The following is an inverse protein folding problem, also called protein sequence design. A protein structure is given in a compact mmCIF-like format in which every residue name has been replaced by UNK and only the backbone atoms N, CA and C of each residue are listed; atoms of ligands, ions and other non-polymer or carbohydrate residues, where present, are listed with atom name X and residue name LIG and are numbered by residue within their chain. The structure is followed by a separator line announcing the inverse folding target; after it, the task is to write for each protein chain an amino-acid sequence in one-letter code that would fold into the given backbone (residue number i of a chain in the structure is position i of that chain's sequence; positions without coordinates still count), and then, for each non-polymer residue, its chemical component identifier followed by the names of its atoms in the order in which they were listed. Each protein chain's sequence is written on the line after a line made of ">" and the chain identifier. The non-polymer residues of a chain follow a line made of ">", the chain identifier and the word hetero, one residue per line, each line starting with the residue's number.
data_IF_110931666311
#
_entry.id   IF_110931666311
#
_cell.length_a   1.000
_cell.length_b   1.000
_cell.length_c   1.000
_cell.angle_alpha   90.00
_cell.angle_beta   90.00
_cell.angle_gamma   90.00
#
_symmetry.space_group_name_H-M   'P 1'
#
loop_
_entity.id
_entity.type
_entity.pdbx_description
1 polymer ?
#
# COMPACT_ATOMS: atom_id res chain seq x y z
N UNK A 1 -27.68 5.85 48.14
CA UNK A 1 -27.65 5.06 47.32
C UNK A 1 -27.09 5.33 46.20
N UNK A 2 -25.66 5.99 46.57
CA UNK A 2 -24.96 6.64 45.44
C UNK A 2 -23.66 6.52 45.90
N UNK A 3 -22.65 5.72 45.92
CA UNK A 3 -21.48 5.50 46.44
C UNK A 3 -20.51 4.41 45.75
N UNK A 4 -21.19 3.29 44.67
CA UNK A 4 -20.59 2.82 43.77
C UNK A 4 -20.25 2.40 43.04
N UNK A 5 -20.45 3.86 42.17
CA UNK A 5 -19.76 4.37 40.88
C UNK A 5 -18.87 5.36 40.77
N UNK A 6 -17.86 5.51 41.65
CA UNK A 6 -17.22 6.29 41.83
C UNK A 6 -15.66 5.82 41.60
N UNK A 7 -15.33 4.25 41.40
CA UNK A 7 -14.15 3.35 41.31
C UNK A 7 -14.21 2.41 40.56
N UNK A 8 -14.93 2.58 39.22
CA UNK A 8 -14.52 1.67 38.10
C UNK A 8 -13.54 2.11 37.02
N UNK A 9 -12.62 0.79 37.84
CA UNK A 9 -10.82 1.50 36.79
C UNK A 9 -10.99 0.73 35.63
N UNK A 10 -11.57 1.49 34.50
CA UNK A 10 -11.69 1.28 33.07
C UNK A 10 -10.37 0.29 32.71
N UNK A 11 -11.00 -1.47 32.00
CA UNK A 11 -10.13 -2.64 32.28
C UNK A 11 -8.64 -1.63 31.02
N UNK A 12 -7.78 -1.95 31.45
CA UNK A 12 -6.76 -1.38 30.75
C UNK A 12 -6.11 -2.28 29.13
N UNK A 13 -5.68 -1.75 28.27
CA UNK A 13 -5.28 -2.32 26.97
C UNK A 13 -3.80 -2.92 26.83
N UNK A 14 -3.68 -3.69 26.40
CA UNK A 14 -2.25 -4.37 26.04
C UNK A 14 -1.28 -3.04 25.99
N UNK A 15 -0.16 -3.16 26.78
CA UNK A 15 0.98 -2.03 27.35
C UNK A 15 1.19 -1.36 25.51
N UNK A 16 1.20 -2.65 24.50
CA UNK A 16 1.81 -1.99 23.30
C UNK A 16 0.48 -1.41 22.47
N UNK A 17 -0.92 -1.28 22.47
CA UNK A 17 -1.92 -0.34 22.62
C UNK A 17 -2.00 0.96 22.98
N UNK A 18 -1.53 0.88 24.15
CA UNK A 18 -1.68 2.04 25.07
C UNK A 18 -0.01 2.92 24.35
N UNK A 19 0.84 1.98 23.59
CA UNK A 19 2.09 3.22 23.10
C UNK A 19 2.06 3.50 21.47
N UNK A 20 0.66 3.08 20.92
CA UNK A 20 0.65 3.31 19.31
C UNK A 20 -0.42 4.67 19.51
N UNK A 21 0.20 5.38 18.19
CA UNK A 21 -0.54 6.07 18.03
C UNK A 21 -2.06 5.82 17.07
N UNK A 22 -3.23 6.76 17.00
CA UNK A 22 -4.36 6.36 16.70
C UNK A 22 -3.77 6.91 15.06
N UNK A 23 -4.48 6.30 14.14
CA UNK A 23 -4.03 6.56 12.53
C UNK A 23 -5.50 7.06 12.02
N UNK A 24 -5.66 8.50 11.48
CA UNK A 24 -6.97 8.71 11.14
C UNK A 24 -6.37 9.11 9.71
N UNK A 25 -7.29 9.25 8.80
CA UNK A 25 -6.67 9.38 7.30
C UNK A 25 -7.59 10.66 7.09
N UNK A 26 -7.34 11.68 6.43
CA UNK A 26 -7.75 13.15 6.74
C UNK A 26 -8.80 12.35 5.32
N UNK A 27 -10.38 12.27 5.77
CA UNK A 27 -11.29 11.93 4.66
C UNK A 27 -12.62 12.73 4.02
N UNK A 28 -12.18 14.22 5.04
CA UNK A 28 -12.61 15.39 4.30
C UNK A 28 -12.90 16.09 3.58
N UNK A 29 -13.53 16.75 2.90
CA UNK A 29 -13.66 17.60 1.66
C UNK A 29 -13.31 16.69 0.28
N UNK A 30 -13.99 15.52 0.39
CA UNK A 30 -13.55 14.12 -0.96
C UNK A 30 -15.07 14.77 -1.81
N UNK A 31 -15.42 15.62 -2.01
CA UNK A 31 -16.19 16.04 -3.44
C UNK A 31 -15.17 16.90 -4.30
N UNK A 32 -13.67 17.03 -3.97
CA UNK A 32 -13.01 17.47 -4.96
C UNK A 32 -12.15 16.45 -5.73
N UNK A 33 -11.46 16.35 -6.74
CA UNK A 33 -10.83 15.72 -7.48
C UNK A 33 -9.42 15.05 -6.13
N UNK A 34 -9.97 13.59 -5.91
CA UNK A 34 -9.04 12.80 -5.08
C UNK A 34 -7.65 12.35 -5.49
N UNK A 35 -6.51 12.81 -5.70
CA UNK A 35 -5.09 12.78 -5.78
C UNK A 35 -4.55 12.35 -4.41
N UNK A 36 -5.00 11.99 -3.54
CA UNK A 36 -4.56 12.03 -2.01
C UNK A 36 -3.97 10.88 -1.53
N UNK A 37 -5.08 9.12 -1.77
CA UNK A 37 -4.81 8.04 -1.54
C UNK A 37 -4.27 7.44 -2.67
N UNK A 38 -3.98 7.68 -3.38
CA UNK A 38 -3.27 6.35 -4.47
C UNK A 38 -4.54 5.24 -5.33
N UNK A 39 -5.32 6.13 -5.05
CA UNK A 39 -6.90 5.37 -5.29
C UNK A 39 -6.62 5.50 -7.10
N UNK A 40 -7.47 4.60 -7.65
CA UNK A 40 -7.88 4.33 -8.86
C UNK A 40 -8.99 5.88 -9.40
N UNK A 41 -8.46 6.88 -10.14
CA UNK A 41 -9.12 7.79 -10.12
C UNK A 41 -10.38 7.62 -11.47
N UNK A 42 -10.68 6.58 -11.79
CA UNK A 42 -12.02 6.35 -13.29
C UNK A 42 -12.37 5.10 -12.27
N UNK A 43 -13.90 4.72 -12.81
CA UNK A 43 -14.59 3.83 -12.63
C UNK A 43 -13.75 2.19 -12.64
N UNK A 44 -14.21 1.75 -12.19
CA UNK A 44 -14.23 0.22 -12.23
C UNK A 44 -14.05 -0.37 -13.74
N UNK A 45 -13.61 -1.53 -14.11
CA UNK A 45 -14.15 -2.56 -15.11
C UNK A 45 -15.90 -2.40 -15.31
N UNK A 46 -16.06 -2.05 -16.35
CA UNK A 46 -17.72 -2.23 -16.98
C UNK A 46 -17.88 -3.44 -16.59
N UNK A 47 -17.55 -4.79 -16.48
CA UNK A 47 -17.28 -6.09 -16.16
C UNK A 47 -17.99 -6.19 -14.52
N UNK A 48 -16.98 -5.15 -13.87
CA UNK A 48 -17.19 -5.41 -12.45
C UNK A 48 -18.45 -4.49 -12.21
N UNK A 49 -18.89 -3.37 -12.97
CA UNK A 49 -20.19 -2.51 -12.62
C UNK A 49 -21.40 -3.19 -13.07
N UNK A 50 -21.46 -4.38 -14.26
CA UNK A 50 -22.60 -5.41 -15.00
C UNK A 50 -22.18 -6.72 -13.60
N UNK A 51 -21.53 -6.93 -13.06
CA UNK A 51 -21.78 -8.17 -12.02
C UNK A 51 -22.29 -7.33 -10.84
N UNK A 52 -21.96 -6.22 -10.25
CA UNK A 52 -22.80 -5.70 -9.43
C UNK A 52 -23.91 -5.24 -9.15
N UNK A 53 -24.48 -4.98 -10.58
CA UNK A 53 -25.77 -4.83 -11.27
C UNK A 53 -26.62 -5.89 -10.84
N UNK A 54 -25.82 -7.45 -10.81
CA UNK A 54 -26.47 -9.15 -10.93
C UNK A 54 -26.94 -9.11 -9.63
N UNK A 55 -25.88 -8.69 -8.47
CA UNK A 55 -26.31 -9.21 -7.56
C UNK A 55 -27.84 -9.28 -6.40
N UNK A 56 -28.37 -10.23 -6.28
CA UNK A 56 -29.64 -10.72 -5.64
C UNK A 56 -29.61 -10.52 -4.44
N UNK A 57 -30.94 -10.10 -3.71
CA UNK A 57 -31.00 -10.19 -1.98
C UNK A 57 -30.27 -11.37 -1.40
N UNK A 58 -30.50 -12.62 -1.76
CA UNK A 58 -30.16 -13.71 -1.72
C UNK A 58 -28.40 -13.94 -1.63
N UNK A 59 -28.05 -13.30 -2.56
CA UNK A 59 -26.64 -13.24 -2.34
C UNK A 59 -26.06 -12.48 -1.30
N UNK A 60 -26.72 -11.39 -0.98
CA UNK A 60 -26.66 -10.67 0.20
C UNK A 60 -26.74 -11.30 1.38
N UNK A 61 -27.44 -12.17 2.10
CA UNK A 61 -28.21 -12.76 2.94
C UNK A 61 -27.61 -14.06 3.80
N UNK A 62 -26.62 -14.59 2.81
CA UNK A 62 -25.71 -15.93 2.55
C UNK A 62 -24.26 -15.52 2.53
N UNK A 63 -24.23 -16.14 3.59
CA UNK A 63 -22.32 -16.15 3.92
C UNK A 63 -21.63 -17.01 2.48
N UNK A 64 -20.73 -15.92 2.12
CA UNK A 64 -19.95 -16.29 0.57
C UNK A 64 -19.40 -17.37 0.63
N UNK A 65 -19.08 -18.19 -0.22
CA UNK A 65 -18.01 -19.53 -0.59
C UNK A 65 -16.93 -18.67 -1.00
N UNK A 66 -15.77 -18.98 -0.25
CA UNK A 66 -13.99 -18.08 -0.76
C UNK A 66 -13.55 -19.03 -1.66
N UNK A 67 -13.77 -20.27 -1.54
CA UNK A 67 -12.73 -21.54 -2.14
C UNK A 67 -12.72 -21.35 -3.98
N UNK A 68 -14.30 -20.91 -4.23
CA UNK A 68 -14.19 -20.74 -6.19
C UNK A 68 -13.72 -19.48 -6.20
N UNK A 69 -13.74 -18.47 -5.72
CA UNK A 69 -12.79 -17.42 -6.20
C UNK A 69 -11.83 -17.36 -6.05
N UNK A 70 -11.02 -17.98 -4.78
CA UNK A 70 -9.51 -18.17 -4.53
C UNK A 70 -9.08 -18.81 -5.75
N UNK A 71 -9.95 -19.96 -6.37
CA UNK A 71 -9.37 -20.77 -7.35
C UNK A 71 -9.29 -20.20 -8.79
N UNK A 72 -10.42 -19.15 -9.41
CA UNK A 72 -10.34 -18.40 -10.39
C UNK A 72 -9.06 -17.70 -10.28
N UNK A 73 -8.56 -16.76 -8.82
CA UNK A 73 -7.66 -15.53 -8.79
C UNK A 73 -6.29 -16.46 -8.63
N UNK A 74 -6.05 -17.16 -8.19
CA UNK A 74 -4.87 -18.09 -8.43
C UNK A 74 -3.96 -18.75 -9.54
N UNK A 75 -5.46 -19.24 -10.62
CA UNK A 75 -5.21 -19.57 -11.92
C UNK A 75 -4.55 -18.42 -12.40
N UNK A 76 -5.72 -17.36 -12.65
CA UNK A 76 -5.12 -15.86 -13.14
C UNK A 76 -3.76 -15.60 -13.17
N UNK A 77 -3.06 -15.38 -11.77
CA UNK A 77 -1.91 -15.64 -11.31
C UNK A 77 -0.99 -16.90 -11.85
N UNK A 78 -1.75 -17.96 -12.37
CA UNK A 78 -0.40 -19.01 -12.82
C UNK A 78 0.08 -19.84 -11.18
N UNK A 79 -0.90 -19.71 -10.29
CA UNK A 79 -0.69 -20.02 -8.61
C UNK A 79 -1.51 -21.86 -8.85
N UNK A 80 -1.43 -22.18 -7.67
CA UNK A 80 -2.35 -23.41 -6.63
C UNK A 80 -3.22 -22.90 -6.05
N UNK A 81 -5.13 -23.03 -6.14
CA UNK A 81 -5.15 -22.82 -4.65
C UNK A 81 -5.08 -22.49 -3.14
N UNK A 82 -3.98 -23.63 -3.08
CA UNK A 82 -3.21 -23.91 -1.74
C UNK A 82 -2.57 -22.62 -1.36
N UNK A 83 -1.78 -21.96 -2.33
CA UNK A 83 -0.51 -21.29 -2.81
C UNK A 83 -1.08 -19.93 -2.38
N UNK A 84 -2.49 -19.46 -2.13
CA UNK A 84 -2.74 -18.11 -2.26
C UNK A 84 -4.36 -18.33 -1.12
N UNK A 85 -4.57 -17.46 -0.45
CA UNK A 85 -5.05 -16.92 0.26
C UNK A 85 -6.14 -15.51 0.14
N UNK A 86 -7.68 -15.23 0.00
CA UNK A 86 -7.79 -14.17 -0.34
C UNK A 86 -8.12 -13.48 1.27
N UNK A 87 -7.85 -11.68 1.31
CA UNK A 87 -7.65 -10.66 2.42
C UNK A 87 -8.53 -9.84 2.11
N UNK A 88 -9.08 -9.31 3.51
CA UNK A 88 -9.77 -8.03 3.58
C UNK A 88 -9.13 -6.81 3.14
N UNK A 89 -8.61 -6.54 2.40
CA UNK A 89 -6.87 -5.82 1.51
C UNK A 89 -5.70 -6.58 1.62
N UNK A 90 -5.25 -5.70 1.84
CA UNK A 90 -2.93 -5.77 2.00
C UNK A 90 -3.51 -5.34 3.56
N UNK A 91 -3.99 -4.72 4.12
CA UNK A 91 -4.43 -4.17 5.90
C UNK A 91 -4.17 -5.65 6.69
N UNK A 92 -5.09 -6.60 5.95
CA UNK A 92 -5.53 -7.74 6.92
C UNK A 92 -4.50 -8.59 6.51
N UNK A 93 -4.07 -8.63 5.28
CA UNK A 93 -2.52 -10.09 4.99
C UNK A 93 -1.66 -9.27 5.82
N UNK A 94 -1.13 -8.63 5.86
CA UNK A 94 0.13 -7.76 7.16
C UNK A 94 -0.18 -8.48 8.49
N UNK A 95 -1.66 -7.70 8.93
CA UNK A 95 -1.78 -8.38 10.60
C UNK A 95 -1.70 -10.10 10.65
N UNK A 96 -2.25 -10.83 9.12
CA UNK A 96 -2.48 -11.82 9.45
C UNK A 96 -0.91 -12.88 9.40
N UNK A 97 0.08 -12.04 8.73
CA UNK A 97 1.21 -12.90 8.46
C UNK A 97 1.95 -11.99 9.61
N UNK A 98 1.74 -10.97 10.53
CA UNK A 98 2.14 -10.38 11.24
C UNK A 98 2.10 -11.76 12.85
N UNK A 99 0.69 -11.78 13.07
CA UNK A 99 0.39 -13.12 13.62
C UNK A 99 0.34 -14.14 13.66
N UNK A 100 0.61 -14.64 12.78
CA UNK A 100 1.42 -15.93 12.17
C UNK A 100 2.57 -16.01 13.08
N UNK A 101 3.62 -14.99 12.41
CA UNK A 101 5.07 -15.37 12.49
C UNK A 101 6.01 -14.77 13.10
N UNK A 102 5.54 -13.83 14.50
CA UNK A 102 6.02 -13.06 15.15
C UNK A 102 5.15 -12.87 16.68
N UNK A 103 6.65 -13.45 17.69
CA UNK A 103 5.97 -13.39 19.63
C UNK A 103 6.93 -12.58 19.86
N UNK A 104 6.69 -12.20 21.20
CA UNK A 104 7.25 -11.42 21.70
C UNK A 104 8.76 -11.62 22.20
N UNK A 105 9.68 -10.81 21.95
CA UNK A 105 11.35 -11.32 21.52
C UNK A 105 11.89 -11.53 20.14
N UNK A 106 11.13 -11.87 19.51
CA UNK A 106 11.55 -11.60 17.97
C UNK A 106 11.57 -10.43 17.38
N UNK A 107 12.25 -10.79 16.56
CA UNK A 107 12.46 -8.73 15.59
C UNK A 107 12.26 -9.29 14.02
N UNK A 108 11.64 -8.42 13.48
CA UNK A 108 11.10 -7.73 12.17
C UNK A 108 11.71 -6.77 11.99
N UNK A 109 12.22 -6.74 10.31
CA UNK A 109 12.85 -5.53 9.49
C UNK A 109 12.21 -5.05 8.92
N UNK A 110 11.98 -3.59 8.81
CA UNK A 110 11.24 -2.72 7.30
C UNK A 110 12.42 -1.61 7.11
N UNK A 111 12.28 -1.39 5.99
CA UNK A 111 12.80 0.10 5.28
C UNK A 111 12.07 1.28 5.58
N UNK A 112 12.08 2.15 5.99
CA UNK A 112 11.74 3.71 6.07
C UNK A 112 12.24 4.55 5.33
N UNK A 113 11.24 5.50 4.52
CA UNK A 113 10.08 5.79 5.10
C UNK A 113 9.00 4.22 3.94
N UNK A 114 8.16 4.25 4.68
CA UNK A 114 6.93 3.21 3.73
C UNK A 114 5.78 3.14 4.56
N UNK A 115 4.72 2.11 4.50
CA UNK A 115 3.79 1.96 4.78
C UNK A 115 3.42 2.13 6.04
N UNK A 116 3.03 2.60 6.86
CA UNK A 116 2.65 3.24 8.33
C UNK A 116 2.04 1.52 8.86
N UNK A 117 1.43 1.27 7.73
CA UNK A 117 0.42 -0.08 8.48
C UNK A 117 1.61 -0.91 9.06
N UNK A 118 3.03 -1.30 8.35
CA UNK A 118 3.44 -2.36 9.24
C UNK A 118 3.98 -2.05 10.34
N UNK A 119 4.12 -0.78 10.72
CA UNK A 119 4.51 -0.14 12.48
C UNK A 119 3.57 -0.90 12.66
N UNK A 120 2.21 -0.32 12.91
CA UNK A 120 1.10 -1.32 13.75
C UNK A 120 0.76 -2.43 13.66
N UNK A 121 0.98 -3.08 12.55
CA UNK A 121 0.64 -4.85 12.66
C UNK A 121 1.69 -5.11 13.83
N UNK A 122 2.99 -4.92 13.02
CA UNK A 122 4.55 -5.84 13.76
C UNK A 122 4.69 -5.06 15.25
N UNK A 123 4.14 -4.09 15.71
CA UNK A 123 4.28 -3.62 17.11
C UNK A 123 2.96 -3.95 18.32
N UNK A 124 2.16 -4.90 17.89
CA UNK A 124 1.20 -5.38 18.18
C UNK A 124 1.84 -6.28 18.43
N UNK A 125 2.63 -7.75 17.65
CA UNK A 125 3.33 -8.76 18.22
C UNK A 125 4.52 -8.92 18.64
N UNK A 126 5.54 -8.11 18.66
CA UNK A 126 6.98 -8.01 19.44
C UNK A 126 7.07 -6.36 19.09
N UNK A 127 8.20 -6.08 20.51
CA UNK A 127 8.77 -4.79 20.92
C UNK A 127 9.94 -4.36 19.54
N UNK A 128 10.57 -5.42 18.87
CA UNK A 128 11.48 -5.95 18.10
C UNK A 128 11.41 -5.18 16.73
N UNK A 129 10.77 -4.05 16.25
CA UNK A 129 11.07 -3.59 15.42
C UNK A 129 12.36 -2.85 14.60
N UNK A 130 13.40 -3.18 13.79
CA UNK A 130 14.38 -2.45 13.55
C UNK A 130 13.86 -1.99 12.39
N UNK A 131 14.05 -0.37 11.96
CA UNK A 131 14.12 0.03 10.67
C UNK A 131 14.83 0.51 10.12
N UNK A 132 15.41 0.47 9.07
CA UNK A 132 16.36 0.91 7.84
C UNK A 132 15.55 1.87 7.50
N UNK A 133 16.50 3.16 7.90
CA UNK A 133 16.29 4.46 7.12
C UNK A 133 17.06 4.52 5.53
N UNK A 134 16.08 4.81 4.76
CA UNK A 134 16.52 5.34 3.08
C UNK A 134 17.80 6.93 3.63
N UNK A 135 18.63 6.92 2.48
CA UNK A 135 19.03 7.84 2.58
C UNK A 135 17.98 9.20 1.58
N UNK A 136 18.61 10.32 1.58
CA UNK A 136 18.13 11.40 0.89
C UNK A 136 18.00 11.21 -1.00
N UNK A 137 17.91 9.72 -1.22
CA UNK A 137 17.87 9.37 -2.69
C UNK A 137 16.71 8.75 -2.71
N UNK A 138 15.78 8.32 -1.05
CA UNK A 138 14.45 7.42 -1.33
C UNK A 138 14.77 6.44 -1.79
N UNK A 139 16.46 5.85 -2.07
CA UNK A 139 16.19 4.34 -2.78
C UNK A 139 16.36 3.28 -1.65
N UNK A 140 15.68 2.46 -2.09
CA UNK A 140 16.25 1.12 -0.94
C UNK A 140 17.61 0.67 -0.57
N UNK A 141 18.07 0.94 0.93
CA UNK A 141 19.18 0.48 1.24
C UNK A 141 19.76 -0.64 1.29
N UNK A 142 19.68 -1.41 0.14
CA UNK A 142 19.92 -2.84 0.47
C UNK A 142 21.61 -3.47 0.89
N UNK A 143 22.44 -2.48 0.74
CA UNK A 143 23.36 -3.33 2.13
C UNK A 143 23.47 -3.17 3.51
N UNK A 144 22.88 -1.45 4.29
CA UNK A 144 22.43 -1.41 5.37
C UNK A 144 21.41 -2.31 6.06
N UNK A 145 20.66 -2.53 4.74
CA UNK A 145 19.73 -3.48 5.12
C UNK A 145 19.58 -5.40 5.45
N UNK A 146 20.89 -5.33 4.53
CA UNK A 146 21.53 -7.17 4.76
C UNK A 146 21.93 -7.10 5.82
N UNK A 147 22.66 -6.23 5.98
CA UNK A 147 23.25 -5.65 7.36
C UNK A 147 22.71 -5.43 8.43
N UNK A 148 21.67 -5.33 8.57
CA UNK A 148 20.24 -5.21 10.17
C UNK A 148 20.00 -6.59 9.99
N UNK A 149 19.95 -7.81 9.27
CA UNK A 149 19.52 -8.58 9.67
C UNK A 149 20.14 -9.77 10.63
N UNK A 150 19.64 -10.33 11.50
CA UNK A 150 19.90 -10.66 12.76
C UNK A 150 19.69 -12.02 13.03
N UNK A 151 19.98 -13.32 13.71
CA UNK A 151 19.43 -14.26 14.04
C UNK A 151 17.91 -14.12 14.37
N UNK A 152 17.66 -13.58 15.58
CA UNK A 152 16.36 -13.54 15.96
C UNK A 152 15.64 -12.78 15.08
N UNK A 153 15.42 -12.19 13.54
CA UNK A 153 15.04 -11.81 12.46
C UNK A 153 14.03 -12.97 12.22
N UNK A 154 12.46 -12.98 12.14
CA UNK A 154 11.62 -13.64 12.29
C UNK A 154 10.55 -12.93 10.65
N UNK A 155 10.49 -11.74 10.70
CA UNK A 155 9.60 -11.61 9.40
C UNK A 155 10.79 -10.01 8.94
N UNK A 156 10.36 -9.97 7.73
CA UNK A 156 11.16 -8.77 6.86
C UNK A 156 9.99 -8.15 5.63
N UNK A 157 9.21 -7.27 6.24
CA UNK A 157 8.13 -6.96 4.92
C UNK A 157 9.68 -5.32 4.42
N UNK A 158 9.02 -6.00 2.68
CA UNK A 158 9.32 -4.96 1.65
C UNK A 158 8.84 -4.75 0.84
N UNK A 159 7.93 -3.24 0.69
CA UNK A 159 7.40 -2.83 -0.47
C UNK A 159 7.73 -2.71 -1.79
N UNK A 160 7.53 -3.24 -2.68
CA UNK A 160 8.01 -2.87 -4.25
C UNK A 160 7.25 -2.63 -4.94
N UNK A 161 7.04 -1.63 -5.66
CA UNK A 161 7.07 0.07 -5.41
C UNK A 161 6.93 0.28 -4.02
N UNK A 162 7.72 1.10 -3.43
CA UNK A 162 7.27 1.15 -2.20
C UNK A 162 6.56 2.72 -2.07
N UNK A 163 5.71 2.73 -1.33
CA UNK A 163 4.97 3.80 -0.71
C UNK A 163 5.45 4.32 0.76
N UNK A 164 6.14 5.72 0.84
CA UNK A 164 5.52 6.78 -0.14
C UNK A 164 6.78 7.01 -1.39
N UNK A 165 7.47 6.45 -1.44
CA UNK A 165 8.50 6.93 -2.33
C UNK A 165 8.62 6.18 -3.67
N UNK A 166 7.74 5.47 -4.08
CA UNK A 166 7.76 4.75 -5.77
C UNK A 166 9.20 4.55 -5.75
N UNK A 167 9.76 3.90 -5.10
CA UNK A 167 10.93 3.41 -5.28
C UNK A 167 10.66 1.93 -5.37
N UNK A 168 11.92 1.37 -6.49
CA UNK A 168 11.75 -0.28 -6.28
C UNK A 168 12.75 -1.25 -5.49
N UNK A 169 12.62 -2.44 -5.32
CA UNK A 169 13.49 -3.16 -5.16
C UNK A 169 13.78 -4.31 -6.40
N UNK A 170 14.50 -4.85 -7.01
CA UNK A 170 14.94 -5.89 -7.96
C UNK A 170 14.67 -7.07 -7.33
N UNK A 171 14.23 -7.58 -8.20
CA UNK A 171 13.93 -9.44 -8.11
C UNK A 171 14.85 -9.79 -6.95
N UNK A 172 16.13 -9.58 -8.32
CA UNK A 172 17.59 -10.14 -7.39
C UNK A 172 17.89 -9.84 -6.27
N UNK A 173 17.85 -8.55 -5.78
CA UNK A 173 18.22 -7.84 -4.44
C UNK A 173 16.99 -8.69 -3.35
N UNK A 174 15.48 -8.45 -3.77
CA UNK A 174 14.49 -9.42 -3.07
C UNK A 174 15.00 -11.03 -2.77
N UNK A 175 15.28 -11.58 -3.74
CA UNK A 175 15.90 -13.19 -3.41
C UNK A 175 17.25 -13.28 -2.94
N UNK A 176 17.86 -12.25 -2.88
CA UNK A 176 19.02 -12.04 -2.35
C UNK A 176 19.06 -12.06 -0.33
N UNK A 177 18.26 -10.98 -0.09
CA UNK A 177 17.20 -10.82 1.11
C UNK A 177 16.54 -12.36 1.82
N UNK A 178 15.92 -12.70 1.06
CA UNK A 178 15.59 -14.03 1.35
C UNK A 178 16.76 -15.31 1.62
N UNK A 179 17.45 -15.34 0.84
CA UNK A 179 18.65 -15.93 0.86
C UNK A 179 19.56 -15.70 1.87
N UNK A 180 19.81 -14.33 2.62
CA UNK A 180 20.25 -14.12 3.56
C UNK A 180 19.17 -14.45 5.04
N UNK A 181 18.18 -14.66 5.13
CA UNK A 181 17.55 -14.63 6.46
C UNK A 181 16.66 -15.96 6.07
N UNK A 182 17.25 -17.43 6.47
CA UNK A 182 16.32 -18.21 5.94
C UNK A 182 15.65 -18.78 6.95
N UNK A 183 15.69 -18.30 8.00
CA UNK A 183 14.86 -18.54 9.21
C UNK A 183 13.60 -17.53 9.73
N UNK A 184 13.62 -16.23 8.28
CA UNK A 184 12.81 -15.32 8.40
C UNK A 184 11.83 -15.38 7.34
N UNK A 185 10.59 -15.07 7.70
CA UNK A 185 9.72 -14.90 6.43
C UNK A 185 10.00 -13.45 5.70
N UNK A 186 9.93 -13.72 4.52
CA UNK A 186 9.86 -12.68 3.62
C UNK A 186 8.55 -12.10 3.04
N UNK A 187 8.12 -11.00 3.42
CA UNK A 187 6.89 -10.74 3.03
C UNK A 187 7.50 -9.25 1.64
N UNK A 188 6.90 -10.06 0.60
CA UNK A 188 6.88 -8.42 -0.30
C UNK A 188 5.64 -7.68 -0.83
N UNK A 189 5.58 -6.85 -0.58
CA UNK A 189 4.23 -6.11 -0.91
C UNK A 189 4.15 -5.59 -2.17
N UNK A 190 3.78 -6.05 -3.24
CA UNK A 190 3.52 -5.90 -4.54
C UNK A 190 2.14 -5.03 -4.96
N UNK A 191 1.68 -4.30 -4.06
CA UNK A 191 0.47 -3.17 -3.86
C UNK A 191 0.48 -2.52 -4.80
N UNK A 192 1.57 -1.84 -6.08
CA UNK A 192 1.69 -0.92 -6.99
C UNK A 192 2.48 -1.73 -7.83
N UNK A 193 2.73 -3.40 -7.94
CA UNK A 193 3.18 -3.80 -9.01
C UNK A 193 2.77 -3.76 -10.11
N UNK A 194 1.66 -3.49 -10.61
CA UNK A 194 1.00 -3.33 -11.93
C UNK A 194 1.47 -2.21 -12.66
N UNK A 195 1.95 -0.98 -12.13
CA UNK A 195 2.67 0.25 -12.61
C UNK A 195 4.01 -0.06 -12.95
N UNK A 196 4.67 -1.00 -12.21
CA UNK A 196 6.05 -1.30 -12.46
C UNK A 196 6.40 -2.55 -13.04
N UNK A 197 6.17 -3.64 -12.96
CA UNK A 197 5.94 -4.86 -13.62
C UNK A 197 6.74 -5.85 -13.68
N UNK A 198 8.05 -5.66 -12.73
CA UNK A 198 9.05 -6.25 -11.87
C UNK A 198 8.02 -7.10 -10.40
N UNK A 199 8.01 -8.61 -10.72
CA UNK A 199 7.51 -9.57 -9.45
C UNK A 199 8.19 -10.35 -8.83
N UNK A 200 8.57 -10.96 -7.71
CA UNK A 200 8.63 -12.45 -7.08
C UNK A 200 7.47 -13.65 -6.92
N UNK A 201 6.26 -13.08 -7.91
CA UNK A 201 5.36 -14.14 -7.94
C UNK A 201 5.39 -14.92 -8.39
N UNK A 202 6.16 -15.47 -9.11
CA UNK A 202 6.53 -16.33 -9.88
C UNK A 202 7.65 -17.47 -9.47
N UNK A 203 8.19 -16.58 -8.35
CA UNK A 203 9.36 -17.66 -7.00
C UNK A 203 8.48 -18.44 -6.40
N UNK A 204 7.28 -17.67 -5.71
CA UNK A 204 6.24 -18.36 -4.53
C UNK A 204 6.85 -19.96 -5.27
N UNK A 205 6.66 -20.82 -3.51
CA UNK A 205 6.37 -22.16 -3.95
C UNK A 205 8.06 -22.77 -4.14
N UNK A 206 9.02 -21.75 -4.78
CA UNK A 206 10.47 -22.10 -4.65
C UNK A 206 10.74 -21.53 -4.42
N UNK A 207 11.25 -20.23 -3.15
CA UNK A 207 11.73 -20.12 -2.24
C UNK A 207 10.81 -20.04 -1.06
N UNK A 208 11.15 -21.02 0.04
CA UNK A 208 10.49 -21.54 0.68
C UNK A 208 10.06 -20.33 1.92
N UNK A 209 10.78 -19.24 2.07
CA UNK A 209 10.48 -18.21 2.92
C UNK A 209 9.87 -17.20 2.07
N UNK A 210 9.61 -16.82 0.83
CA UNK A 210 8.55 -15.82 0.19
C UNK A 210 7.22 -15.66 0.35
N UNK A 211 6.93 -14.97 0.57
CA UNK A 211 5.40 -14.74 0.58
C UNK A 211 5.39 -13.34 -0.03
N UNK A 212 4.15 -13.21 -1.10
CA UNK A 212 4.11 -12.38 -1.48
C UNK A 212 2.61 -11.72 -1.13
N UNK A 213 2.07 -10.16 -1.06
CA UNK A 213 1.12 -9.30 -1.15
C UNK A 213 0.86 -8.57 -2.43
N UNK A 214 -0.53 -8.78 -2.85
CA UNK A 214 -1.13 -8.00 -3.68
C UNK A 214 -2.45 -7.20 -3.53
N UNK A 215 -3.22 -6.08 -3.81
CA UNK A 215 -4.18 -5.54 -3.73
C UNK A 215 -5.21 -5.46 -5.09
N UNK A 216 -6.27 -5.46 -4.91
CA UNK A 216 -7.24 -4.97 -6.07
C UNK A 216 -7.80 -3.61 -6.02
N UNK A 217 -7.08 -2.64 -4.57
CA UNK A 217 -7.63 -1.62 -4.65
C UNK A 217 -7.27 -0.87 -5.36
N UNK A 218 -5.81 -0.68 -6.29
CA UNK A 218 -5.08 0.57 -7.03
C UNK A 218 -5.32 0.12 -8.49
N UNK A 219 -4.62 -0.92 -9.15
CA UNK A 219 -5.28 -0.87 -10.54
C UNK A 219 -5.84 -1.46 -10.93
N UNK A 220 -7.25 -2.16 -10.26
CA UNK A 220 -8.25 -2.45 -10.49
C UNK A 220 -9.10 -1.60 -9.81
N UNK A 221 -8.91 -0.26 -9.38
CA UNK A 221 -9.97 0.08 -8.88
C UNK A 221 -11.40 -0.21 -7.98
N UNK A 222 -11.02 -0.91 -7.02
CA UNK A 222 -11.82 -1.47 -5.97
C UNK A 222 -11.63 -1.27 -4.97
N UNK A 223 -11.04 0.07 -4.33
CA UNK A 223 -10.59 0.38 -3.00
C UNK A 223 -11.53 0.18 -2.02
N UNK A 224 -12.63 0.58 -1.95
CA UNK A 224 -13.91 0.45 -1.27
C UNK A 224 -14.58 -1.33 -0.97
N UNK A 225 -14.02 -1.91 -2.14
CA UNK A 225 -14.66 -3.40 -1.52
C UNK A 225 -13.10 -4.32 -1.02
N UNK A 226 -12.24 -3.74 -0.22
CA UNK A 226 -11.38 -4.06 0.74
C UNK A 226 -11.20 -5.67 0.06
N UNK A 227 -10.46 -5.48 -1.37
CA UNK A 227 -9.86 -7.16 -1.49
C UNK A 227 -8.26 -7.22 -1.55
N UNK A 228 -7.23 -7.91 -1.34
CA UNK A 228 -6.04 -8.32 -1.33
C UNK A 228 -6.23 -9.78 -1.73
N UNK A 229 -4.83 -10.16 -1.49
CA UNK A 229 -4.27 -11.51 -1.76
C UNK A 229 -2.88 -12.05 -0.68
N UNK A 230 -3.09 -12.86 -0.40
CA UNK A 230 -1.71 -13.48 0.00
C UNK A 230 -0.91 -14.53 -1.00
N UNK A 231 -0.18 -14.50 -1.25
CA UNK A 231 0.62 -15.79 -2.20
C UNK A 231 1.97 -16.58 -1.96
N UNK A 232 2.26 -17.44 -1.19
CA UNK A 232 3.18 -18.14 -0.48
C UNK A 232 3.60 -19.40 -0.90
N UNK A 233 4.38 -20.37 -0.30
CA UNK A 233 4.47 -21.61 -0.49
C UNK A 233 3.11 -22.35 0.16
N UNK A 234 2.35 -23.45 0.40
CA UNK A 234 1.26 -23.90 0.67
C UNK A 234 1.52 -23.87 1.80
N UNK A 235 2.18 -24.63 2.64
CA UNK A 235 2.44 -24.61 3.70
C UNK A 235 2.24 -23.41 4.96
N UNK A 236 3.11 -22.26 4.11
CA UNK A 236 2.75 -21.18 4.73
C UNK A 236 1.52 -20.30 4.84
N UNK A 237 0.68 -20.59 3.69
CA UNK A 237 -0.75 -20.01 3.42
C UNK A 237 -1.44 -20.98 4.00
N UNK A 238 -1.44 -22.44 4.09
CA UNK A 238 -2.28 -23.00 5.57
C UNK A 238 -1.87 -22.47 7.30
N UNK A 239 -0.84 -21.96 7.08
CA UNK A 239 -0.55 -21.44 8.92
C UNK A 239 -1.80 -20.18 8.66
N UNK A 240 -1.29 -19.40 7.86
CA UNK A 240 -1.90 -18.08 7.70
C UNK A 240 -3.88 -18.82 7.54
N UNK A 241 -4.17 -19.47 7.44
CA UNK A 241 -5.39 -20.06 7.09
C UNK A 241 -6.07 -20.31 8.48
N UNK A 242 -5.22 -20.44 10.15
CA UNK A 242 -5.41 -20.94 11.01
C UNK A 242 -5.76 -19.74 11.42
N UNK A 243 -5.03 -18.63 11.17
CA UNK A 243 -5.45 -17.42 12.66
C UNK A 243 -6.72 -16.23 11.28
N UNK A 244 -6.97 -16.80 9.68
CA UNK A 244 -7.60 -16.15 9.31
C UNK A 244 -8.84 -16.39 9.88
N UNK A 245 -10.22 -15.41 9.58
CA UNK A 245 -11.43 -15.51 9.88
C UNK A 245 -12.03 -16.33 8.69
N UNK A 246 -12.96 -16.98 9.24
CA UNK A 246 -12.91 -18.26 7.53
C UNK A 246 -13.87 -17.29 6.93
N UNK A 247 -15.04 -16.13 6.88
CA UNK A 247 -15.68 -15.05 6.59
C UNK A 247 -14.94 -13.79 6.14
N UNK A 248 -13.73 -13.72 6.44
CA UNK A 248 -12.71 -12.25 6.42
C UNK A 248 -12.89 -11.24 5.16
N UNK A 249 -13.04 -12.26 3.63
CA UNK A 249 -13.23 -11.26 2.63
C UNK A 249 -15.05 -10.89 2.37
N UNK A 250 -15.53 -10.25 1.68
CA UNK A 250 -16.63 -9.45 1.99
C UNK A 250 -17.23 -10.30 0.33
N UNK A 251 -19.37 -10.91 0.66
CA UNK A 251 -19.37 -11.10 -0.42
C UNK A 251 -18.72 -10.66 -1.70
N UNK A 252 -19.65 -9.31 -1.73
CA UNK A 252 -20.04 -8.48 -2.88
C UNK A 252 -17.96 -8.15 -3.14
N UNK A 253 -16.90 -8.49 -2.45
CA UNK A 253 -15.95 -8.25 -3.03
C UNK A 253 -15.96 -9.84 -4.33
N UNK A 254 -16.09 -10.67 -3.36
CA UNK A 254 -15.51 -11.87 -3.71
C UNK A 254 -17.04 -12.25 -5.29
N UNK A 255 -17.68 -11.61 -5.31
CA UNK A 255 -18.55 -11.52 -6.23
C UNK A 255 -18.06 -10.96 -8.00
N UNK A 256 -17.29 -10.01 -7.57
CA UNK A 256 -16.84 -9.31 -8.79
C UNK A 256 -15.34 -9.58 -8.86
N UNK A 257 -14.50 -9.98 -7.83
CA UNK A 257 -13.50 -10.80 -8.47
C UNK A 257 -13.36 -11.33 -9.25
N UNK A 258 -13.68 -12.61 -9.71
CA UNK A 258 -13.46 -12.87 -11.01
C UNK A 258 -13.72 -12.44 -12.34
N UNK A 259 -14.23 -11.27 -12.45
CA UNK A 259 -14.72 -10.24 -13.79
C UNK A 259 -13.78 -8.96 -13.35
N UNK A 260 -13.02 -8.90 -12.40
CA UNK A 260 -12.27 -7.96 -12.26
C UNK A 260 -10.63 -8.56 -13.01
N UNK A 261 -10.61 -9.77 -12.38
CA UNK A 261 -9.02 -10.14 -12.86
C UNK A 261 -9.16 -10.59 -14.26
N UNK A 262 -10.51 -10.81 -15.11
CA UNK A 262 -10.82 -11.18 -16.42
C UNK A 262 -10.58 -10.28 -17.45
N UNK A 263 -10.73 -9.32 -16.67
CA UNK A 263 -10.65 -7.68 -17.33
C UNK A 263 -9.24 -7.20 -17.82
N UNK A 264 -8.58 -8.15 -18.48
CA UNK A 264 -7.39 -7.34 -18.90
C UNK A 264 -6.83 -6.11 -19.89
N UNK A 265 -7.95 -5.89 -20.52
CA UNK A 265 -8.17 -5.14 -21.42
C UNK A 265 -7.68 -3.35 -20.52
N UNK A 266 -8.83 -3.54 -19.47
CA UNK A 266 -9.40 -2.34 -18.61
C UNK A 266 -7.79 -1.98 -17.92
N UNK A 267 -7.40 -3.72 -17.37
CA UNK A 267 -6.08 -3.06 -16.68
C UNK A 267 -5.03 -2.33 -17.41
N UNK A 268 -4.91 -2.83 -18.38
CA UNK A 268 -4.01 -2.65 -19.79
C UNK A 268 -4.02 -1.40 -19.60
N UNK A 269 -5.29 -0.47 -20.20
CA UNK A 269 -6.06 0.68 -20.06
C UNK A 269 -4.91 1.61 -19.34
N UNK A 270 -5.72 1.06 -17.74
CA UNK A 270 -5.67 2.03 -16.89
C UNK A 270 -4.56 2.09 -16.36
N UNK A 271 -3.50 1.23 -16.71
CA UNK A 271 -1.69 1.20 -16.05
C UNK A 271 -1.42 1.86 -17.40
N UNK A 272 -1.39 2.14 -18.54
CA UNK A 272 -1.17 3.03 -19.61
C UNK A 272 -1.45 4.59 -19.42
N UNK A 273 -2.77 4.77 -18.39
CA UNK A 273 -3.09 5.80 -18.39
C UNK A 273 -1.87 6.36 -17.53
N UNK A 274 -1.97 5.68 -16.12
CA UNK A 274 -1.07 6.04 -15.01
C UNK A 274 0.58 6.41 -15.73
N UNK A 275 1.22 5.01 -16.54
CA UNK A 275 2.63 5.68 -17.05
C UNK A 275 2.84 6.77 -17.90
N UNK A 276 1.86 7.10 -18.69
CA UNK A 276 1.67 8.33 -19.21
C UNK A 276 1.23 9.81 -18.67
N UNK A 277 1.12 9.33 -17.60
CA UNK A 277 0.43 10.54 -17.02
C UNK A 277 1.39 11.02 -15.51
N UNK A 278 2.16 10.08 -14.72
CA UNK A 278 3.29 10.18 -13.93
C UNK A 278 4.50 10.76 -15.05
N UNK A 279 5.05 10.51 -16.69
CA UNK A 279 5.89 11.29 -17.06
C UNK A 279 5.31 12.49 -17.32
N UNK A 280 3.90 13.13 -17.58
CA UNK A 280 3.62 14.25 -17.46
C UNK A 280 3.86 15.30 -16.25
N UNK A 281 3.77 14.49 -14.91
CA UNK A 281 3.51 15.15 -13.85
C UNK A 281 5.10 15.36 -13.61
N UNK A 282 6.24 14.71 -13.82
CA UNK A 282 6.97 14.68 -13.66
C UNK A 282 7.80 15.86 -14.49
N UNK A 283 7.23 15.97 -15.73
CA UNK A 283 7.71 16.91 -16.76
C UNK A 283 7.30 18.44 -16.22
N UNK A 284 6.15 18.46 -15.63
CA UNK A 284 5.35 19.36 -15.10
C UNK A 284 6.05 19.78 -13.99
N UNK A 285 5.94 19.00 -12.91
CA UNK A 285 7.46 19.32 -11.79
C UNK A 285 8.62 19.89 -11.90
N UNK A 286 9.37 19.44 -13.03
CA UNK A 286 10.61 20.05 -13.61
C UNK A 286 10.73 21.03 -14.05
N UNK A 287 9.47 21.93 -14.73
CA UNK A 287 9.56 23.07 -15.45
C UNK A 287 8.85 24.18 -14.28
N UNK A 288 8.45 23.90 -12.60
CA UNK A 288 8.06 24.19 -12.17
C UNK A 288 9.16 24.51 -10.79
N UNK A 289 10.40 23.64 -10.95
CA UNK A 289 11.78 23.61 -10.23
C UNK A 289 11.57 22.91 -9.07
N UNK A 290 10.67 21.83 -9.21
CA UNK A 290 9.93 21.03 -7.85
C UNK A 290 10.86 19.71 -8.00
N UNK A 291 11.38 19.61 -6.66
CA UNK A 291 12.47 18.51 -6.61
C UNK A 291 11.64 17.33 -6.10
N UNK A 292 12.00 16.11 -7.33
CA UNK A 292 10.96 15.12 -7.43
C UNK A 292 11.88 13.67 -6.99
N UNK A 293 11.55 12.37 -6.79
CA UNK A 293 11.72 10.98 -7.09
C UNK A 293 11.78 10.42 -8.07
N UNK A 294 12.26 9.19 -8.97
CA UNK A 294 11.65 8.34 -9.39
C UNK A 294 10.48 7.88 -8.95
N UNK A 295 9.86 7.34 -9.75
CA UNK A 295 8.64 6.73 -8.74
C UNK A 295 7.82 5.73 -9.79
N UNK A 296 7.21 4.39 -9.27
CA UNK A 296 6.98 3.14 -10.79
C UNK A 296 5.82 2.75 -9.97
N UNK A 297 5.38 3.40 -9.04
CA UNK A 297 4.05 3.74 -8.56
C UNK A 297 2.98 4.46 -9.36
N UNK A 298 1.64 4.42 -9.00
CA UNK A 298 0.42 5.80 -9.39
C UNK A 298 0.75 6.66 -8.48
N UNK A 299 1.70 7.28 -8.46
CA UNK A 299 1.83 8.38 -7.63
C UNK A 299 3.27 9.38 -7.69
N UNK A 300 4.10 10.22 -7.37
CA UNK A 300 4.90 10.96 -7.33
C UNK A 300 4.95 11.67 -6.36
N UNK A 301 5.94 11.71 -5.55
CA UNK A 301 6.71 12.63 -4.22
C UNK A 301 7.11 13.59 -4.96
N UNK A 302 7.10 15.10 -4.05
CA UNK A 302 7.81 16.26 -4.03
C UNK A 302 7.73 16.78 -2.91
N UNK A 303 8.57 17.44 -3.27
CA UNK A 303 9.71 18.19 -1.92
C UNK A 303 9.28 19.38 -2.10
N UNK A 304 8.39 19.67 -1.37
CA UNK A 304 7.63 21.53 -1.71
C UNK A 304 8.38 22.12 0.54
N UNK A 305 9.18 21.29 0.59
CA UNK A 305 9.79 22.24 1.86
C UNK A 305 9.04 22.16 3.06
N UNK A 306 9.22 23.68 3.75
CA UNK A 306 8.30 24.58 4.99
C UNK A 306 6.61 24.37 4.36
N UNK A 307 6.60 24.67 3.35
CA UNK A 307 5.21 25.81 2.50
C UNK A 307 4.33 24.20 2.57
N UNK A 308 4.20 22.47 2.61
CA UNK A 308 3.84 21.52 2.06
C UNK A 308 2.34 21.97 2.42
N UNK A 309 1.92 22.23 3.76
CA UNK A 309 0.48 22.65 4.32
C UNK A 309 -0.48 23.40 3.36
N UNK A 310 0.40 24.67 3.43
CA UNK A 310 -0.15 25.75 1.99
C UNK A 310 -0.21 25.54 0.54
N UNK A 311 0.50 24.41 0.37
CA UNK A 311 0.58 24.04 -1.65
C UNK A 311 -0.99 22.89 -1.00
N UNK A 312 -1.10 22.19 0.07
CA UNK A 312 -2.24 21.40 0.34
C UNK A 312 -3.38 22.05 0.38
N UNK A 313 -3.53 23.09 0.89
CA UNK A 313 -4.41 24.05 1.24
C UNK A 313 -5.21 25.08 -0.19
N UNK A 314 -3.77 25.25 -1.08
CA UNK A 314 -3.73 26.01 -2.16
C UNK A 314 -4.58 24.90 -3.41
N UNK A 315 -3.65 23.86 -3.57
CA UNK A 315 -4.45 22.76 -4.23
C UNK A 315 -6.27 22.26 -3.94
N UNK A 316 -6.27 22.14 -2.48
CA UNK A 316 -7.76 22.09 -2.19
C UNK A 316 -8.73 23.52 -2.69
N UNK A 317 -8.49 24.33 -2.79
CA UNK A 317 -9.02 25.65 -3.03
C UNK A 317 -9.55 25.53 -4.50
N UNK A 318 -8.38 25.02 -5.05
CA UNK A 318 -9.11 24.63 -6.66
C UNK A 318 -9.97 23.11 -7.03
N UNK A 319 -10.04 22.57 -5.98
CA UNK A 319 -10.55 21.17 -5.98
C UNK A 319 -10.17 20.57 -6.35
N UNK A 320 -8.72 19.86 -5.97
CA UNK A 320 -7.57 19.14 -6.00
C UNK A 320 -7.16 18.56 -4.84
N UNK A 321 -7.28 17.49 -4.19
CA UNK A 321 -6.55 17.00 -3.16
C UNK A 321 -5.55 16.52 -3.25
N UNK A 322 -4.31 16.41 -2.40
CA UNK A 322 -3.06 16.38 -2.21
C UNK A 322 -2.90 15.60 -1.14
N UNK A 323 -1.93 14.62 -0.73
CA UNK A 323 -1.47 13.72 0.34
C UNK A 323 -0.01 14.44 1.44
N UNK A 324 -0.08 15.45 2.06
CA UNK A 324 1.15 15.42 2.99
C UNK A 324 1.60 14.25 3.33
N UNK A 325 2.89 14.04 3.48
CA UNK A 325 3.86 13.08 4.15
C UNK A 325 4.46 13.23 5.02
N UNK A 326 4.69 15.09 5.10
CA UNK A 326 6.02 15.29 6.99
C UNK A 326 5.95 14.82 7.60
N UNK A 327 4.86 13.93 8.13
CA UNK A 327 5.03 13.28 9.63
C UNK A 327 5.41 11.92 8.90
N UNK A 328 6.12 11.34 7.81
CA UNK A 328 6.64 10.33 7.47
C UNK A 328 7.60 10.43 7.89
N UNK A 329 8.48 9.61 8.57
CA UNK A 329 10.11 9.93 9.11
C UNK A 329 11.05 9.96 7.27
N UNK A 330 11.91 10.76 7.83
CA UNK A 330 12.47 11.09 6.42
C UNK A 330 11.56 12.26 5.04
N UNK A 331 10.60 12.40 5.55
CA UNK A 331 9.98 13.08 4.33
C UNK A 331 9.24 14.82 4.93
N UNK A 332 10.17 15.31 5.35
CA UNK A 332 9.69 16.38 5.79
C UNK A 332 9.16 17.49 4.85
N UNK A 333 8.50 18.11 5.01
CA UNK A 333 8.00 19.08 3.66
C UNK A 333 7.78 18.74 2.42
N UNK A 334 7.64 16.92 2.51
CA UNK A 334 7.10 16.18 1.34
C UNK A 334 5.65 16.06 1.25
N UNK A 335 5.13 16.02 0.03
CA UNK A 335 4.07 16.03 -0.63
C UNK A 335 3.87 14.95 -1.89
N UNK A 336 2.42 14.19 -1.73
CA UNK A 336 2.50 12.81 -2.71
C UNK A 336 0.92 13.38 -3.53
N UNK A 337 1.25 13.13 -5.10
CA UNK A 337 -0.29 13.30 -5.67
C UNK A 337 0.21 11.91 -6.70
N UNK A 338 -1.16 11.68 -6.70
CA UNK A 338 -1.90 10.43 -6.92
C UNK A 338 -1.86 10.81 -8.92
N UNK A 339 -1.43 9.41 -9.83
CA UNK A 339 -1.04 9.53 -10.93
C UNK A 339 -2.35 9.20 -10.90
N UNK A 340 -3.63 10.12 -11.72
CA UNK A 340 -4.49 8.93 -12.34
C UNK A 340 -5.07 9.06 -14.08
N UNK A 341 -6.67 8.77 -14.79
CA UNK A 341 -6.69 9.32 -16.19
C UNK A 341 -6.11 10.77 -17.06
N UNK A 342 -5.52 10.66 -17.86
CA UNK A 342 -5.16 11.92 -18.66
C UNK A 342 -5.85 12.86 -18.10
N UNK A 343 -7.66 13.15 -18.16
CA UNK A 343 -8.28 14.17 -17.37
C UNK A 343 -7.96 15.04 -16.58
N UNK A 344 -7.78 13.94 -15.85
CA UNK A 344 -7.48 13.96 -13.88
C UNK A 344 -5.93 14.69 -13.93
N UNK A 345 -5.31 14.46 -14.62
CA UNK A 345 -3.95 14.33 -14.67
C UNK A 345 -3.73 16.34 -15.18
N UNK A 346 -4.29 15.95 -16.35
CA UNK A 346 -4.35 17.65 -16.41
C UNK A 346 -4.88 18.52 -15.91
N UNK A 347 -6.08 18.17 -15.23
CA UNK A 347 -6.12 19.34 -13.71
C UNK A 347 -5.84 19.76 -13.13
N UNK A 348 -4.85 18.14 -12.26
CA UNK A 348 -4.41 18.33 -11.64
C UNK A 348 -2.48 19.16 -11.69
N UNK A 349 -2.25 19.29 -12.90
CA UNK A 349 -0.85 19.63 -13.53
C UNK A 349 -1.56 21.31 -13.45
N UNK A 350 -2.89 21.71 -13.91
CA UNK A 350 -2.83 22.76 -13.93
C UNK A 350 -3.15 23.65 -12.55
N UNK A 351 -3.91 22.84 -11.26
CA UNK A 351 -4.14 23.32 -10.15
C UNK A 351 -2.88 23.79 -9.31
N UNK A 352 -1.52 22.86 -9.67
CA UNK A 352 -0.33 22.59 -9.53
C UNK A 352 0.32 23.98 -9.48
N UNK A 353 0.17 24.63 -11.03
CA UNK A 353 0.57 25.67 -11.59
C UNK A 353 0.27 26.62 -10.53
N UNK A 354 -1.35 26.94 -11.01
CA UNK A 354 -1.75 28.10 -10.53
C UNK A 354 -1.01 27.95 -8.76
N UNK A 355 -1.33 26.85 -8.27
CA UNK A 355 -1.16 26.94 -6.65
C UNK A 355 0.13 27.33 -6.12
N UNK A 356 1.23 26.83 -7.10
CA UNK A 356 2.83 27.26 -6.73
C UNK A 356 2.51 29.11 -7.32
N UNK A 357 2.50 29.42 -8.21
CA UNK A 357 2.14 30.47 -8.47
C UNK A 357 1.60 31.62 -7.39
N UNK A 358 0.37 31.08 -7.08
CA UNK A 358 -0.57 32.22 -6.02
C UNK A 358 0.29 32.13 -5.09
N UNK A 359 1.40 30.97 -4.57
CA UNK A 359 2.25 31.02 -2.78
C UNK A 359 3.16 31.79 -3.57
N UNK A 360 3.40 32.39 -5.07
CA UNK A 360 5.21 32.61 -5.14
C UNK A 360 6.13 31.48 -5.17
N UNK A 361 5.83 30.35 -5.43
CA UNK A 361 7.00 29.36 -5.17
C UNK A 361 7.98 30.09 -6.17
N UNK A 362 9.33 29.65 -5.26
CA UNK A 362 10.80 30.00 -5.93
C UNK A 362 11.58 28.73 -6.36
N UNK A 363 12.03 28.29 -7.07
CA UNK A 363 13.02 26.64 -7.10
C UNK A 363 13.84 27.17 -6.20
N UNK A 364 14.08 27.85 -5.62
CA UNK A 364 15.49 28.16 -4.16
C UNK A 364 14.63 27.70 -2.93
N UNK A 365 13.23 27.41 -3.05
CA UNK A 365 12.33 27.57 -1.32
C UNK A 365 12.54 25.75 -1.30
N UNK A 366 12.36 24.68 -2.17
CA UNK A 366 12.42 23.30 -2.56
C UNK A 366 14.56 22.98 -1.57
N UNK A 367 14.82 22.26 -0.58
CA UNK A 367 15.76 21.71 -0.87
C UNK A 367 16.39 21.74 -1.57
N UNK A 368 17.58 22.38 -1.89
CA UNK A 368 18.10 23.03 -3.28
C UNK A 368 18.86 21.42 -4.19
N UNK A 369 18.49 20.91 -5.44
CA UNK A 369 19.16 20.10 -6.47
C UNK A 369 20.36 20.07 -5.82
N UNK A 370 20.78 18.70 -5.44
CA UNK A 370 22.17 18.27 -5.13
C UNK A 370 22.58 17.09 -6.13
#
# INVERSE_FOLDING_TARGET
>A
MNTILEQTTLVQPRKAVLAMPEYYPPLAGRDALRLDFNENTFSPSPSVLRRLQQLTAEGLTIYPEREPVERIVAQHFGLERDQLILTNGVDEAIHLVSCTFLEEGDEALICTPTFFMYDVSIGLMTSGLTRVQSDDSLSFPFERFVAAITPKTKLIIVASPNNPTGATVSREHLLAIAAAAPQALLMVDEAYFHFHGETTLGDVGTIPNLIVARTFSKAYGLANLRAGMLAGDARLISYIRKVSSPYNVNGVALAVLPDAVGDEAYLQWYVEQVRTGRERIFAALKDLGVRTWPSAANFVLMDIGPRHKELCAEMHKRGVLLRDRSADPGCEGYVRITVGVEDHVTRGIAALRESLSAMGWTPAEGRGQA
#
